data_IF_608655411942
#
_entry.id   IF_608655411942
#
_cell.length_a   1.000
_cell.length_b   1.000
_cell.length_c   1.000
_cell.angle_alpha   90.00
_cell.angle_beta   90.00
_cell.angle_gamma   90.00
#
_symmetry.space_group_name_H-M   'P 1'
#
loop_
_entity.id
_entity.type
_entity.pdbx_description
1 polymer ?
#
# COMPACT_ATOMS: atom_id res chain seq x y z
N UNK A 1 -19.85 20.81 -26.61
CA UNK A 1 -19.75 20.18 -25.43
C UNK A 1 -18.45 20.87 -24.74
N UNK A 2 -18.28 21.38 -23.73
CA UNK A 2 -17.10 22.39 -23.11
C UNK A 2 -16.85 21.21 -21.88
N UNK A 3 -15.67 20.33 -21.92
CA UNK A 3 -15.36 19.48 -20.91
C UNK A 3 -14.87 20.18 -19.35
N UNK A 4 -15.80 19.77 -18.60
CA UNK A 4 -15.52 20.51 -16.94
C UNK A 4 -14.37 20.33 -16.74
N UNK A 5 -13.66 21.34 -16.18
CA UNK A 5 -12.34 21.47 -15.71
C UNK A 5 -12.34 20.83 -14.44
N UNK A 6 -12.17 19.24 -14.01
CA UNK A 6 -11.49 18.65 -12.56
C UNK A 6 -11.41 19.25 -11.97
N UNK A 7 -12.01 19.76 -10.86
CA UNK A 7 -11.34 20.62 -9.19
C UNK A 7 -10.31 19.89 -9.14
N UNK A 8 -8.85 20.30 -8.87
CA UNK A 8 -7.45 19.78 -8.25
C UNK A 8 -7.68 19.23 -7.26
N UNK A 9 -7.57 18.37 -7.01
CA UNK A 9 -7.49 17.62 -5.18
C UNK A 9 -6.96 17.49 -4.17
N UNK A 10 -6.84 18.31 -3.41
CA UNK A 10 -6.67 19.23 -2.28
C UNK A 10 -6.49 18.05 -1.61
N UNK A 11 -4.59 17.86 -1.53
CA UNK A 11 -4.17 16.73 -0.30
C UNK A 11 -4.58 17.11 0.83
N UNK A 12 -5.02 16.13 1.48
CA UNK A 12 -5.18 16.56 3.03
C UNK A 12 -4.52 16.58 4.35
N UNK A 13 -3.20 15.38 3.89
CA UNK A 13 -2.40 15.20 4.67
C UNK A 13 -1.22 16.11 4.94
N UNK A 14 -1.33 16.43 6.35
CA UNK A 14 -0.18 17.85 6.98
C UNK A 14 1.54 16.90 6.92
N UNK A 15 1.40 16.02 7.04
CA UNK A 15 2.67 14.96 7.01
C UNK A 15 2.71 13.98 6.32
N UNK A 16 4.00 14.18 5.66
CA UNK A 16 4.42 12.84 4.61
C UNK A 16 4.75 11.68 5.14
N UNK A 17 3.81 10.74 4.35
CA UNK A 17 4.64 8.98 4.89
C UNK A 17 5.61 8.67 3.76
N UNK A 18 6.32 7.91 4.75
CA UNK A 18 7.22 6.86 4.12
C UNK A 18 7.00 5.54 3.99
N UNK A 19 7.42 4.51 3.06
CA UNK A 19 6.85 2.70 3.27
C UNK A 19 7.75 2.27 3.66
N UNK A 20 7.50 1.87 4.98
CA UNK A 20 9.16 1.48 5.62
C UNK A 20 8.54 0.44 6.63
N UNK A 21 9.06 -0.73 6.24
CA UNK A 21 9.05 -1.94 7.25
C UNK A 21 9.77 -1.83 8.27
N UNK A 22 9.49 -1.36 9.82
CA UNK A 22 9.97 -1.02 11.03
C UNK A 22 9.24 -2.15 12.05
N UNK A 23 10.30 -3.19 12.51
CA UNK A 23 10.08 -3.78 13.94
C UNK A 23 10.17 -3.00 14.60
N UNK A 24 8.54 -3.22 15.02
CA UNK A 24 7.33 -2.08 16.15
C UNK A 24 7.16 -3.21 17.52
N UNK A 25 6.89 -2.78 18.64
CA UNK A 25 5.84 -3.45 19.60
C UNK A 25 5.01 -2.32 19.83
N UNK A 26 3.43 -2.93 20.01
CA UNK A 26 2.75 -1.96 19.91
C UNK A 26 1.91 -2.97 21.66
N UNK A 27 1.32 -1.81 22.69
CA UNK A 27 1.01 -2.42 23.86
C UNK A 27 -0.56 -1.96 24.24
N UNK A 28 -1.36 -2.70 24.48
CA UNK A 28 -2.87 -1.98 24.94
C UNK A 28 -3.58 -2.70 25.17
N UNK A 29 -4.48 -2.31 25.96
CA UNK A 29 -5.50 -3.11 25.94
C UNK A 29 -6.48 -3.55 25.06
N UNK A 30 -6.96 -4.93 24.70
CA UNK A 30 -7.99 -5.46 24.05
C UNK A 30 -9.24 -5.47 24.58
N UNK A 31 -10.48 -5.36 24.16
CA UNK A 31 -11.60 -5.19 24.91
C UNK A 31 -11.86 -6.12 26.24
N UNK A 32 -10.97 -7.21 26.09
CA UNK A 32 -11.04 -8.35 27.26
C UNK A 32 -9.93 -7.76 28.31
N UNK A 33 -9.45 -6.65 28.48
CA UNK A 33 -8.98 -5.53 29.59
C UNK A 33 -8.03 -6.12 30.17
N UNK A 34 -6.85 -7.14 29.08
CA UNK A 34 -5.44 -7.87 29.56
C UNK A 34 -4.72 -7.11 28.65
N UNK A 35 -3.40 -6.30 29.04
CA UNK A 35 -2.48 -5.95 28.17
C UNK A 35 -1.93 -7.05 27.40
N UNK A 36 -1.59 -6.46 26.46
CA UNK A 36 -1.36 -6.95 25.47
C UNK A 36 0.09 -6.70 24.59
N UNK A 37 1.00 -7.51 24.67
CA UNK A 37 2.08 -6.95 23.83
C UNK A 37 2.03 -7.29 22.09
N UNK A 38 1.73 -6.70 21.26
CA UNK A 38 1.72 -7.09 20.21
C UNK A 38 3.13 -6.66 19.47
N UNK A 39 3.99 -7.66 19.19
CA UNK A 39 5.29 -7.82 17.73
C UNK A 39 4.92 -7.87 16.37
N UNK A 40 4.72 -6.40 15.77
CA UNK A 40 4.24 -6.24 14.03
C UNK A 40 5.63 -5.59 13.69
N UNK A 41 5.40 -5.32 12.47
CA UNK A 41 5.95 -4.66 11.64
C UNK A 41 4.99 -3.03 10.71
N UNK A 42 5.45 -1.79 10.83
CA UNK A 42 4.85 -0.74 9.96
C UNK A 42 4.79 -1.44 8.99
N UNK A 43 3.90 -0.81 8.10
CA UNK A 43 3.50 -0.72 6.78
C UNK A 43 4.23 0.60 5.95
N UNK A 44 3.54 1.35 6.99
CA UNK A 44 4.12 3.15 6.54
C UNK A 44 3.94 3.52 7.69
N UNK A 45 4.79 4.84 7.35
CA UNK A 45 5.03 6.09 8.88
C UNK A 45 5.04 7.26 8.66
N UNK A 46 5.12 8.16 8.97
CA UNK A 46 5.25 9.52 9.27
C UNK A 46 5.82 10.27 10.88
N UNK A 47 5.49 11.27 10.62
CA UNK A 47 5.92 12.50 11.77
C UNK A 47 4.90 12.62 12.97
N UNK A 48 3.63 11.81 12.24
CA UNK A 48 2.31 11.90 12.85
C UNK A 48 1.58 11.13 13.87
N UNK A 49 2.23 9.60 13.06
CA UNK A 49 1.12 8.56 13.38
C UNK A 49 1.85 7.19 12.52
N UNK A 50 1.84 5.73 12.76
CA UNK A 50 1.80 4.92 12.03
C UNK A 50 0.96 4.03 12.06
N UNK A 51 1.34 3.24 10.75
CA UNK A 51 0.22 2.16 9.81
C UNK A 51 1.27 0.74 10.32
N UNK A 52 0.26 -0.67 10.89
CA UNK A 52 1.06 -1.52 11.26
C UNK A 52 -0.25 -2.48 11.17
N UNK A 53 -0.08 -3.88 11.14
CA UNK A 53 -1.40 -4.95 10.92
C UNK A 53 -0.97 -5.52 12.28
N UNK A 54 -2.42 -6.19 12.95
CA UNK A 54 -1.95 -7.03 14.56
C UNK A 54 -3.04 -7.88 14.26
N UNK A 55 -2.49 -9.12 15.19
CA UNK A 55 -3.45 -10.46 14.81
C UNK A 55 -4.62 -9.87 16.05
N UNK A 56 -4.82 -8.57 16.84
CA UNK A 56 -5.87 -8.65 17.64
C UNK A 56 -6.00 -7.34 18.11
N UNK A 57 -7.59 -7.16 17.52
CA UNK A 57 -8.61 -6.28 17.57
C UNK A 57 -7.98 -5.16 19.01
N UNK A 58 -7.78 -3.71 18.23
CA UNK A 58 -7.75 -2.83 19.32
C UNK A 58 -8.52 -1.50 19.27
N UNK A 59 -9.66 -1.36 20.19
CA UNK A 59 -10.70 -0.30 20.00
C UNK A 59 -9.91 1.20 19.57
N UNK A 60 -10.92 2.02 18.59
CA UNK A 60 -10.66 3.33 18.14
C UNK A 60 -10.59 4.02 19.18
N UNK A 61 -9.67 4.86 19.57
CA UNK A 61 -9.26 5.60 20.52
C UNK A 61 -8.84 5.17 21.73
N UNK A 62 -8.62 4.16 21.90
CA UNK A 62 -7.86 3.55 23.08
C UNK A 62 -6.59 4.17 22.95
N UNK A 63 -5.95 4.27 23.90
CA UNK A 63 -4.18 4.31 24.08
C UNK A 63 -3.35 3.39 24.18
N UNK A 64 -2.36 3.34 23.49
CA UNK A 64 -1.24 2.46 23.20
C UNK A 64 -0.32 3.03 23.40
N UNK A 65 1.02 2.28 24.11
CA UNK A 65 2.21 2.67 24.10
C UNK A 65 2.95 1.66 23.14
N UNK A 66 4.03 2.76 22.27
CA UNK A 66 4.61 2.28 21.24
C UNK A 66 5.91 2.07 21.51
N UNK A 67 6.84 1.68 20.74
CA UNK A 67 7.94 1.03 20.87
C UNK A 67 8.95 0.71 19.14
N UNK A 68 8.84 1.78 18.71
CA UNK A 68 9.47 1.30 17.16
C UNK A 68 10.70 1.31 17.14
N UNK A 69 11.71 0.59 16.50
CA UNK A 69 12.73 0.53 15.80
C UNK A 69 13.64 1.25 14.76
N UNK A 70 14.24 2.19 14.70
CA UNK A 70 14.46 2.98 13.56
C UNK A 70 16.07 2.72 13.04
N UNK A 71 16.52 2.54 11.89
CA UNK A 71 17.74 2.92 11.30
C UNK A 71 18.03 3.42 12.06
N UNK A 72 19.56 4.20 12.45
CA UNK A 72 20.34 5.09 12.12
C UNK A 72 20.85 5.37 10.61
N UNK A 73 20.60 6.76 10.08
CA UNK A 73 20.30 7.01 8.86
C UNK A 73 22.38 7.80 9.08
N UNK A 74 22.95 7.82 9.90
CA UNK A 74 24.67 8.67 9.47
C UNK A 74 24.87 7.02 9.74
N UNK A 75 25.52 6.58 8.60
CA UNK A 75 26.19 5.73 8.45
C UNK A 75 27.58 5.51 9.01
N UNK A 76 27.91 4.52 10.13
CA UNK A 76 29.24 3.93 9.85
C UNK A 76 28.92 2.49 10.46
N UNK A 77 28.06 2.87 12.20
CA UNK A 77 27.40 1.34 12.16
C UNK A 77 26.10 1.28 11.91
N UNK A 78 25.73 -0.14 12.37
CA UNK A 78 24.00 -0.48 12.26
C UNK A 78 23.88 -0.46 13.58
N UNK A 79 23.84 0.89 14.24
CA UNK A 79 23.11 1.10 15.57
C UNK A 79 21.75 0.72 14.82
N UNK A 80 20.51 0.59 16.19
CA UNK A 80 19.33 0.45 16.02
C UNK A 80 19.20 1.69 17.13
N UNK A 81 17.86 2.54 16.86
CA UNK A 81 17.52 3.66 17.89
C UNK A 81 16.36 3.04 18.10
N UNK A 82 15.97 2.60 19.70
CA UNK A 82 14.21 2.81 19.80
C UNK A 82 14.01 3.78 20.19
N UNK A 83 12.68 4.48 19.44
CA UNK A 83 11.61 5.02 19.73
C UNK A 83 10.54 4.57 20.65
N UNK A 84 10.31 5.42 21.87
CA UNK A 84 9.32 5.26 22.97
C UNK A 84 8.27 5.89 22.65
N UNK A 85 7.49 5.77 22.55
CA UNK A 85 6.04 7.15 22.27
C UNK A 85 4.51 6.64 22.63
N UNK A 86 3.83 7.24 23.28
CA UNK A 86 2.12 6.87 23.17
C UNK A 86 1.71 6.98 21.72
N UNK A 87 0.46 5.90 22.10
CA UNK A 87 -0.45 6.86 20.63
C UNK A 87 -1.78 6.04 21.02
N UNK A 88 -3.20 6.64 19.87
CA UNK A 88 -4.27 6.88 20.11
C UNK A 88 -4.42 5.76 18.69
N UNK A 89 -5.38 4.66 19.15
CA UNK A 89 -5.81 4.04 17.92
C UNK A 89 -6.57 4.87 17.12
N UNK A 90 -6.85 5.63 16.20
CA UNK A 90 -7.53 6.11 14.63
C UNK A 90 -8.26 5.57 14.30
N UNK A 91 -7.79 3.83 13.98
CA UNK A 91 -8.52 3.16 13.29
C UNK A 91 -7.89 2.05 13.40
N UNK A 92 -9.06 0.95 13.32
CA UNK A 92 -8.87 -0.42 13.14
C UNK A 92 -10.08 -1.60 12.42
N UNK A 93 -9.13 -1.62 11.08
CA UNK A 93 -9.98 -2.58 10.53
C UNK A 93 -9.85 -3.57 10.21
N UNK A 94 -10.81 -4.83 10.00
CA UNK A 94 -10.68 -6.49 9.70
C UNK A 94 -10.06 -6.44 8.53
N UNK A 95 -9.06 -7.13 7.74
CA UNK A 95 -8.55 -7.54 6.96
C UNK A 95 -8.94 -9.09 6.52
N UNK A 96 -10.24 -9.16 5.78
CA UNK A 96 -10.64 -10.49 5.59
C UNK A 96 -9.85 -11.18 4.70
N UNK A 97 -9.09 -12.48 5.15
CA UNK A 97 -8.84 -13.53 4.30
C UNK A 97 -9.66 -14.79 3.86
N UNK A 98 -10.79 -14.80 3.24
CA UNK A 98 -11.52 -16.61 3.30
C UNK A 98 -12.71 -15.64 4.51
N UNK A 99 -13.35 -16.70 5.17
CA UNK A 99 -14.75 -16.70 6.14
C UNK A 99 -14.45 -16.47 7.66
N UNK A 100 -13.03 -15.68 7.99
CA UNK A 100 -12.64 -15.32 9.15
C UNK A 100 -11.43 -13.95 8.48
N UNK A 101 -11.76 -13.03 9.57
CA UNK A 101 -10.71 -12.17 9.46
C UNK A 101 -9.51 -11.93 10.27
N UNK A 102 -8.12 -12.54 9.44
CA UNK A 102 -7.03 -12.67 9.93
C UNK A 102 -6.20 -12.14 10.53
N UNK A 103 -6.24 -10.82 10.10
CA UNK A 103 -5.15 -9.95 10.87
C UNK A 103 -6.33 -8.25 10.71
N UNK A 104 -5.94 -7.23 11.49
CA UNK A 104 -6.61 -5.64 11.53
C UNK A 104 -5.30 -5.23 11.23
N UNK A 105 -6.67 -4.24 10.33
CA UNK A 105 -5.40 -3.32 9.77
C UNK A 105 -5.45 -1.82 11.15
N UNK A 106 -4.25 -1.12 11.70
CA UNK A 106 -4.12 -0.47 12.55
C UNK A 106 -3.68 0.63 12.14
N UNK A 107 -4.32 1.84 12.54
CA UNK A 107 -3.67 3.29 12.08
C UNK A 107 -3.62 3.59 13.63
N UNK A 108 -2.45 4.04 13.95
CA UNK A 108 -1.84 4.84 15.28
C UNK A 108 -1.42 6.24 14.95
N UNK A 109 -1.83 7.25 15.88
CA UNK A 109 -1.63 9.02 15.96
C UNK A 109 -0.61 8.94 17.03
N UNK A 110 0.38 9.40 17.15
CA UNK A 110 1.17 9.36 18.25
C UNK A 110 0.58 11.02 18.86
N UNK A 111 1.33 10.45 20.13
CA UNK A 111 0.35 11.51 21.16
C UNK A 111 1.62 11.92 22.28
N UNK A 112 1.65 13.13 22.42
CA UNK A 112 3.02 13.48 23.67
C UNK A 112 4.46 13.16 23.02
N UNK A 113 4.46 13.71 21.81
CA UNK A 113 5.87 12.65 21.08
C UNK A 113 6.72 14.03 21.24
N UNK A 114 7.95 13.76 21.61
CA UNK A 114 8.68 14.63 22.21
C UNK A 114 9.22 15.34 20.63
N UNK A 115 9.68 16.31 20.50
CA UNK A 115 10.23 17.15 19.59
C UNK A 115 11.30 16.85 18.96
N UNK A 116 12.30 16.25 19.63
CA UNK A 116 13.23 15.77 19.23
C UNK A 116 13.05 14.57 18.22
N UNK A 117 12.22 13.43 18.92
CA UNK A 117 11.71 12.45 18.56
C UNK A 117 10.87 12.71 17.23
N UNK A 118 9.95 13.90 17.41
CA UNK A 118 9.40 14.24 15.93
C UNK A 118 10.29 14.27 14.97
N UNK A 119 11.41 15.31 15.17
CA UNK A 119 12.38 15.73 14.20
C UNK A 119 12.82 14.51 13.44
N UNK A 120 13.15 13.37 14.30
CA UNK A 120 14.09 12.11 14.03
C UNK A 120 13.42 11.80 13.27
N UNK A 121 11.67 11.22 13.15
CA UNK A 121 11.03 10.62 12.52
C UNK A 121 10.81 11.50 11.15
N UNK A 122 10.65 12.74 11.08
CA UNK A 122 11.07 13.63 10.16
C UNK A 122 11.84 13.30 9.23
N UNK A 123 13.10 13.42 9.65
CA UNK A 123 14.53 13.13 8.79
C UNK A 123 14.33 11.67 7.95
N UNK A 124 13.90 10.45 8.93
CA UNK A 124 13.79 9.60 8.54
C UNK A 124 12.86 9.11 7.44
N UNK A 125 11.46 9.90 7.17
CA UNK A 125 10.69 9.50 6.62
C UNK A 125 11.05 10.33 5.06
N UNK A 126 12.01 11.46 5.36
CA UNK A 126 12.40 12.32 4.11
C UNK A 126 13.48 11.31 3.58
N UNK A 127 14.62 11.10 4.44
CA UNK A 127 15.39 9.93 3.71
C UNK A 127 14.76 8.80 2.92
N UNK A 128 14.15 8.12 3.67
CA UNK A 128 12.89 6.93 3.11
C UNK A 128 12.72 7.54 1.95
N UNK A 129 11.75 8.50 1.76
CA UNK A 129 11.30 8.93 0.59
C UNK A 129 12.34 8.96 -0.37
N UNK A 130 13.60 9.82 -0.35
CA UNK A 130 14.60 9.93 -1.16
C UNK A 130 15.37 8.85 -1.81
N UNK A 131 15.69 7.76 -0.93
CA UNK A 131 16.00 6.53 -1.24
C UNK A 131 14.46 6.51 -2.58
N UNK A 132 13.97 5.97 -1.70
CA UNK A 132 12.57 5.26 -3.02
C UNK A 132 12.54 6.20 -4.41
N UNK A 133 12.77 7.08 -3.97
CA UNK A 133 13.16 8.32 -5.68
C UNK A 133 14.42 7.51 -6.52
N UNK A 134 15.25 7.47 -5.79
CA UNK A 134 16.45 7.15 -6.22
C UNK A 134 16.61 5.81 -7.16
N UNK A 135 15.72 4.62 -6.11
CA UNK A 135 15.60 3.24 -6.66
C UNK A 135 14.69 3.06 -7.86
N UNK A 136 13.64 3.85 -8.22
CA UNK A 136 13.27 3.68 -9.20
C UNK A 136 13.57 3.85 -10.57
N UNK A 137 13.89 3.45 -11.72
CA UNK A 137 14.53 3.50 -12.84
C UNK A 137 13.43 3.84 -13.27
N UNK A 138 13.80 4.95 -14.01
CA UNK A 138 12.68 6.03 -14.63
C UNK A 138 12.32 4.61 -16.20
N UNK A 139 11.22 4.26 -15.80
CA UNK A 139 10.19 3.90 -16.60
C UNK A 139 10.12 4.50 -18.17
N UNK A 140 11.24 4.06 -18.93
CA UNK A 140 11.03 3.64 -19.99
C UNK A 140 9.90 3.50 -21.22
N UNK A 141 9.59 4.84 -21.29
CA UNK A 141 8.07 5.26 -22.50
C UNK A 141 8.26 4.41 -23.56
N UNK A 142 7.78 2.88 -23.55
CA UNK A 142 7.48 2.22 -25.12
C UNK A 142 7.00 3.17 -25.83
N UNK A 143 7.58 3.53 -26.87
CA UNK A 143 6.57 4.15 -27.84
C UNK A 143 5.75 3.50 -28.91
N UNK A 144 4.40 3.26 -28.44
CA UNK A 144 3.25 3.60 -29.08
C UNK A 144 3.66 3.24 -30.13
N UNK A 145 3.49 1.72 -31.00
CA UNK A 145 4.05 1.43 -32.38
C UNK A 145 2.55 1.93 -33.04
N UNK A 146 2.04 3.35 -33.80
CA UNK A 146 1.37 3.39 -35.10
C UNK A 146 0.84 1.93 -35.62
N UNK A 147 -0.52 2.01 -35.30
CA UNK A 147 -1.56 0.66 -35.72
C UNK A 147 -1.50 1.37 -36.95
N UNK A 148 -1.50 0.49 -38.03
CA UNK A 148 -1.23 0.84 -39.50
C UNK A 148 -3.14 1.30 -40.07
N UNK A 149 -3.64 2.22 -40.59
CA UNK A 149 -5.13 2.05 -41.03
C UNK A 149 -5.10 1.25 -42.46
N UNK A 150 -5.76 0.34 -42.65
CA UNK A 150 -5.77 -0.33 -43.59
C UNK A 150 -7.17 0.37 -44.81
N UNK A 151 -6.46 0.39 -46.12
CA UNK A 151 -7.67 1.84 -46.23
C UNK A 151 -8.27 0.51 -47.51
N UNK A 152 -9.32 1.32 -47.92
CA UNK A 152 -10.78 0.50 -48.49
C UNK A 152 -10.37 0.32 -49.98
N UNK A 153 -11.22 -0.59 -50.56
CA UNK A 153 -11.69 -0.64 -52.33
C UNK A 153 -10.73 -1.67 -52.81
N UNK A 154 -11.54 -3.00 -53.87
CA UNK A 154 -12.56 -2.58 -54.23
C UNK A 154 -12.75 -3.72 -55.24
N UNK A 155 -13.33 -4.33 -55.98
CA UNK A 155 -13.86 -5.23 -57.09
C UNK A 155 -13.23 -6.54 -56.99
N UNK A 156 -13.20 -7.68 -57.49
CA UNK A 156 -14.60 -8.07 -58.01
C UNK A 156 -14.56 -9.36 -58.70
N UNK A 157 -15.98 -10.78 -59.17
CA UNK A 157 -16.25 -11.26 -59.85
C UNK A 157 -15.47 -12.53 -59.76
N UNK A 158 -16.24 -13.50 -60.06
CA UNK A 158 -16.35 -14.58 -60.86
C UNK A 158 -16.16 -16.05 -59.98
N UNK A 159 -17.54 -16.91 -60.01
CA UNK A 159 -17.92 -18.31 -59.95
C UNK A 159 -16.75 -18.94 -60.42
N UNK A 160 -16.94 -20.04 -59.77
CA UNK A 160 -17.31 -21.53 -59.98
C UNK A 160 -17.48 -22.42 -59.20
N UNK A 161 -18.97 -23.32 -58.91
CA UNK A 161 -19.44 -24.58 -58.81
C UNK A 161 -18.37 -26.01 -58.42
N UNK A 162 -18.61 -26.27 -57.09
CA UNK A 162 -18.87 -28.16 -57.54
C UNK A 162 -19.20 -28.47 -55.77
N UNK A 163 -20.33 -28.83 -55.59
CA UNK A 163 -20.95 -29.90 -54.88
C UNK A 163 -20.83 -31.63 -54.98
N UNK A 164 -21.05 -32.14 -54.76
CA UNK A 164 -21.17 -32.98 -53.12
C UNK A 164 -20.68 -34.26 -53.28
N UNK A 165 -20.29 -34.80 -51.89
CA UNK A 165 -20.99 -35.95 -51.10
C UNK A 165 -20.00 -36.69 -50.02
N UNK A 166 -20.67 -37.37 -49.08
CA UNK A 166 -21.51 -37.92 -48.67
C UNK A 166 -21.48 -37.87 -46.99
N UNK A 167 -22.32 -37.77 -46.89
CA UNK A 167 -22.77 -38.82 -45.69
C UNK A 167 -21.59 -39.89 -44.75
N UNK A 168 -22.20 -40.14 -43.12
CA UNK A 168 -23.04 -40.22 -42.98
C UNK A 168 -22.46 -40.72 -41.31
N UNK A 169 -23.64 -40.17 -40.56
CA UNK A 169 -23.64 -40.94 -39.26
C UNK A 169 -22.46 -41.78 -38.43
N UNK A 170 -22.72 -42.04 -37.05
CA UNK A 170 -22.61 -41.95 -35.63
C UNK A 170 -22.69 -42.66 -34.94
N UNK A 171 -22.64 -42.08 -33.44
CA UNK A 171 -22.98 -43.41 -32.22
C UNK A 171 -21.41 -44.05 -31.79
N UNK A 172 -20.50 -43.78 -30.72
CA UNK A 172 -21.04 -44.13 -29.36
C UNK A 172 -20.59 -45.13 -29.40
N UNK A 173 -19.58 -45.07 -28.13
CA UNK A 173 -19.68 -45.84 -26.86
C UNK A 173 -18.56 -45.43 -25.72
#
# INVERSE_FOLDING_TARGET
MPRKKGIPKIERRTSTRADASLSMRVEGEPQNGTLTHIVTESENISASGVYCSSPHYLAPLSKVALTIVLPNQKATQRSRRLLKCDGVVVRCEPTRVGARPSVYELACSFIGLDPRHRLLLDDFVTWRNLQTMRSTPAKKRTPTTKRPRRATERSGARATKARPAGARRATSR
#
